data_IF_132898554676
#
_entry.id   IF_132898554676
#
_cell.length_a   1.000
_cell.length_b   1.000
_cell.length_c   1.000
_cell.angle_alpha   90.00
_cell.angle_beta   90.00
_cell.angle_gamma   90.00
#
_symmetry.space_group_name_H-M   'P 1'
#
loop_
_entity.id
_entity.type
_entity.pdbx_description
1 polymer ?
#
# COMPACT_ATOMS: atom_id res chain seq x y z
N UNK A 1 47.17 -2.88 1.09
CA UNK A 1 46.25 -2.98 -0.47
C UNK A 1 47.03 -3.22 -2.04
N UNK A 2 47.06 -4.59 -2.23
CA UNK A 2 47.66 -4.82 -3.07
C UNK A 2 46.98 -4.15 -4.75
N UNK A 3 48.16 -4.31 -5.92
CA UNK A 3 47.75 -3.65 -6.71
C UNK A 3 46.49 -4.08 -7.57
N UNK A 4 46.84 -5.84 -7.32
CA UNK A 4 45.60 -6.30 -7.58
C UNK A 4 44.07 -6.19 -7.01
N UNK A 5 43.97 -6.25 -5.88
CA UNK A 5 42.52 -5.45 -4.73
C UNK A 5 42.50 -4.20 -5.28
N UNK A 6 43.19 -3.41 -5.78
CA UNK A 6 42.91 -1.86 -6.10
C UNK A 6 42.22 -1.39 -7.44
N UNK A 7 42.79 -2.84 -7.94
CA UNK A 7 42.29 -2.76 -9.89
C UNK A 7 40.93 -3.41 -10.04
N UNK A 8 40.64 -4.42 -9.27
CA UNK A 8 39.74 -4.78 -8.97
C UNK A 8 38.44 -3.89 -8.58
N UNK A 9 38.94 -3.45 -7.67
CA UNK A 9 37.65 -2.76 -6.29
C UNK A 9 37.63 -1.75 -7.24
N UNK A 10 38.60 -0.73 -8.48
CA UNK A 10 37.96 0.17 -9.66
C UNK A 10 37.40 -0.56 -11.03
N UNK A 11 37.42 -1.97 -11.02
CA UNK A 11 36.34 -2.49 -12.29
C UNK A 11 35.04 -2.45 -11.54
N UNK A 12 35.11 -3.14 -10.54
CA UNK A 12 33.85 -3.37 -9.66
C UNK A 12 32.51 -1.40 -9.70
N UNK A 13 33.82 -0.80 -9.03
CA UNK A 13 33.14 0.54 -9.32
C UNK A 13 32.71 1.50 -10.76
N UNK A 14 33.20 0.99 -11.95
CA UNK A 14 32.99 1.16 -12.69
C UNK A 14 32.12 0.62 -13.04
N UNK A 15 31.75 -0.65 -13.08
CA UNK A 15 30.33 -1.60 -13.44
C UNK A 15 29.57 -1.29 -12.64
N UNK A 16 28.99 -0.53 -11.37
CA UNK A 16 28.48 -0.52 -10.64
C UNK A 16 27.22 0.55 -11.42
N UNK A 17 27.65 1.54 -12.15
CA UNK A 17 27.27 2.24 -12.81
C UNK A 17 26.37 1.86 -14.19
N UNK A 18 26.31 0.58 -14.78
CA UNK A 18 26.38 0.22 -15.73
C UNK A 18 25.11 -1.04 -15.39
N UNK A 19 25.38 -1.28 -14.20
CA UNK A 19 23.88 -2.20 -13.70
C UNK A 19 22.61 -1.32 -13.28
N UNK A 20 21.75 -1.34 -13.85
CA UNK A 20 20.83 -0.82 -13.47
C UNK A 20 20.08 -0.87 -11.85
N UNK A 21 19.32 -0.28 -11.56
CA UNK A 21 18.90 -0.73 -9.85
C UNK A 21 17.75 -1.21 -10.09
N UNK A 22 17.52 -1.30 -10.88
CA UNK A 22 16.17 -2.28 -11.16
C UNK A 22 16.72 -4.02 -11.67
N UNK A 23 17.89 -4.39 -11.78
CA UNK A 23 17.96 -5.54 -11.82
C UNK A 23 18.23 -5.98 -10.26
N UNK A 24 17.87 -5.51 -9.47
CA UNK A 24 17.77 -5.92 -8.01
C UNK A 24 16.48 -5.72 -7.67
N UNK A 25 15.37 -5.42 -8.50
CA UNK A 25 14.05 -5.14 -8.17
C UNK A 25 13.16 -6.47 -8.65
N UNK A 26 12.63 -7.15 -8.03
CA UNK A 26 11.36 -8.45 -7.75
C UNK A 26 10.79 -8.30 -8.77
N UNK A 27 10.75 -8.13 -10.12
CA UNK A 27 9.71 -7.94 -11.16
C UNK A 27 8.69 -8.68 -11.43
N UNK A 28 8.26 -9.58 -10.45
CA UNK A 28 7.11 -10.66 -9.81
C UNK A 28 6.26 -9.81 -9.50
N UNK A 29 6.45 -8.56 -8.81
CA UNK A 29 4.87 -8.05 -8.17
C UNK A 29 4.66 -7.22 -9.68
N UNK A 30 3.32 -7.27 -9.45
CA UNK A 30 2.28 -6.08 -10.45
C UNK A 30 2.79 -4.93 -9.49
N UNK A 31 2.64 -3.91 -11.36
CA UNK A 31 3.32 -2.61 -10.59
C UNK A 31 2.61 -2.04 -9.87
N UNK A 32 2.57 -0.90 -8.50
CA UNK A 32 1.53 -0.73 -7.93
C UNK A 32 0.26 0.43 -9.02
N UNK A 33 0.52 0.85 -9.83
CA UNK A 33 -0.01 1.42 -10.93
C UNK A 33 -1.65 0.34 -11.61
N UNK A 34 -0.96 -0.83 -11.18
CA UNK A 34 -1.71 -1.92 -12.00
C UNK A 34 -3.29 -2.27 -10.69
N UNK A 35 -2.72 -2.00 -9.65
CA UNK A 35 -3.66 -1.98 -8.85
C UNK A 35 -4.91 -1.58 -8.61
N UNK A 36 -5.05 -0.20 -9.52
CA UNK A 36 -5.91 0.89 -9.39
C UNK A 36 -6.11 0.77 -10.85
N UNK A 37 -6.25 -0.09 -11.64
CA UNK A 37 -6.65 -0.79 -13.50
C UNK A 37 -7.81 -1.58 -13.37
N UNK A 38 -8.91 -1.02 -12.59
CA UNK A 38 -10.46 -1.81 -12.05
C UNK A 38 -11.47 -1.47 -13.39
N UNK A 39 -11.84 -2.66 -13.50
CA UNK A 39 -12.14 -2.88 -15.17
C UNK A 39 -13.80 -2.19 -14.37
N UNK A 40 -14.59 -1.63 -15.59
CA UNK A 40 -15.78 -0.83 -15.25
C UNK A 40 -16.88 -2.28 -15.46
N UNK A 41 -17.41 -1.82 -14.27
CA UNK A 41 -18.49 -2.97 -14.00
C UNK A 41 -19.69 -2.38 -13.43
N UNK A 42 -21.22 -2.44 -13.34
CA UNK A 42 -22.30 -2.01 -13.08
C UNK A 42 -22.82 -0.88 -13.72
N UNK A 43 -23.59 -0.18 -13.27
CA UNK A 43 -24.19 1.10 -13.35
C UNK A 43 -23.48 2.50 -12.67
N UNK A 44 -23.42 2.37 -11.72
CA UNK A 44 -22.91 3.61 -10.76
C UNK A 44 -21.30 2.89 -9.76
N UNK A 45 -20.73 3.69 -9.44
CA UNK A 45 -19.31 3.15 -8.65
C UNK A 45 -19.20 4.06 -7.29
N UNK A 46 -19.20 3.68 -6.23
CA UNK A 46 -19.31 4.33 -4.90
C UNK A 46 -17.78 3.88 -4.63
N UNK A 47 -17.09 5.40 -4.80
CA UNK A 47 -15.68 5.43 -3.68
C UNK A 47 -15.87 5.83 -2.20
N UNK A 48 -15.27 5.18 -1.28
CA UNK A 48 -15.51 5.44 0.05
C UNK A 48 -14.00 5.38 0.89
N UNK A 49 -14.02 6.77 1.33
CA UNK A 49 -13.33 6.94 2.53
C UNK A 49 -13.72 6.93 4.07
N UNK A 50 -12.69 6.91 4.64
CA UNK A 50 -13.27 6.92 6.68
C UNK A 50 -12.21 7.40 7.14
N UNK A 51 -12.21 7.71 8.10
CA UNK A 51 -11.28 8.34 9.77
C UNK A 51 -9.79 8.77 9.27
N UNK A 52 -9.93 9.63 7.99
CA UNK A 52 -8.75 10.19 7.69
C UNK A 52 -8.27 10.98 8.72
N UNK A 53 -8.49 11.57 10.19
CA UNK A 53 -8.26 12.43 11.10
C UNK A 53 -7.74 13.16 10.85
N UNK A 54 -7.56 13.97 10.08
CA UNK A 54 -6.78 14.97 9.29
C UNK A 54 -6.08 15.01 8.83
N UNK A 55 -5.29 13.54 8.66
CA UNK A 55 -4.07 13.19 8.33
C UNK A 55 -3.79 13.72 6.23
N UNK A 56 -3.35 15.04 6.61
CA UNK A 56 -3.28 15.65 5.17
C UNK A 56 -1.92 15.03 4.30
N UNK A 57 -0.87 14.69 5.30
CA UNK A 57 0.50 14.48 4.79
C UNK A 57 0.61 12.67 4.99
N UNK A 58 0.95 12.19 3.79
CA UNK A 58 1.30 10.90 3.97
C UNK A 58 1.91 10.37 5.44
N UNK A 59 1.62 9.73 5.86
CA UNK A 59 2.29 8.67 7.12
C UNK A 59 2.64 7.21 7.22
N UNK A 60 3.36 6.75 8.22
CA UNK A 60 3.74 5.23 8.39
C UNK A 60 2.45 4.62 9.26
N UNK A 61 1.68 4.16 8.41
CA UNK A 61 0.35 3.95 9.44
C UNK A 61 0.51 2.53 9.49
N UNK A 62 0.26 1.53 10.47
CA UNK A 62 0.44 0.46 10.92
C UNK A 62 -0.47 -0.49 11.36
N UNK A 63 -1.29 -1.68 10.75
CA UNK A 63 -2.35 -2.40 11.69
C UNK A 63 -2.04 -2.98 13.16
N UNK A 64 -3.01 -2.84 13.95
CA UNK A 64 -2.90 -4.07 14.85
C UNK A 64 -2.75 -5.14 15.01
N UNK A 65 -1.18 -5.48 15.66
CA UNK A 65 -0.99 -6.89 15.97
C UNK A 65 -1.48 -8.04 16.91
N UNK A 66 -2.68 -7.13 17.28
CA UNK A 66 -3.97 -8.00 18.22
C UNK A 66 -4.69 -7.09 18.00
N UNK A 67 -6.16 -8.06 17.90
CA UNK A 67 -7.40 -7.63 18.24
C UNK A 67 -8.36 -8.81 18.83
N UNK A 68 -8.69 -8.37 19.93
CA UNK A 68 -9.54 -9.72 20.39
C UNK A 68 -10.93 -9.73 20.17
N UNK A 69 -11.53 -10.49 19.63
CA UNK A 69 -12.71 -10.72 20.04
C UNK A 69 -13.35 -11.23 20.91
N UNK A 70 -14.66 -11.04 21.14
CA UNK A 70 -15.15 -11.40 22.63
C UNK A 70 -16.23 -12.41 22.12
N UNK A 71 -16.74 -13.87 22.57
CA UNK A 71 -17.78 -14.40 22.86
C UNK A 71 -18.25 -14.55 21.05
N UNK A 72 -19.51 -14.03 20.71
CA UNK A 72 -20.06 -14.47 19.24
C UNK A 72 -18.75 -13.77 17.87
N UNK A 73 -17.68 -12.57 18.49
CA UNK A 73 -17.07 -12.18 17.93
C UNK A 73 -15.76 -12.84 17.48
N UNK A 74 -15.65 -13.75 18.16
CA UNK A 74 -14.20 -14.42 18.46
C UNK A 74 -14.05 -15.44 16.71
N UNK A 75 -12.63 -14.74 16.08
CA UNK A 75 -12.50 -15.41 14.78
C UNK A 75 -13.28 -14.46 14.06
N UNK A 76 -14.09 -13.57 13.93
CA UNK A 76 -14.53 -12.57 13.08
C UNK A 76 -13.78 -11.12 12.85
N UNK A 77 -13.65 -10.81 11.32
CA UNK A 77 -13.42 -9.43 10.96
C UNK A 77 -14.14 -8.73 12.22
N UNK A 78 -13.69 -7.13 12.85
CA UNK A 78 -12.38 -7.06 12.37
C UNK A 78 -11.22 -7.29 13.27
N UNK A 79 -11.91 -8.31 13.89
CA UNK A 79 -10.70 -9.30 15.12
C UNK A 79 -9.70 -10.66 14.55
N UNK A 80 -9.55 -10.28 12.99
CA UNK A 80 -8.57 -11.39 12.51
C UNK A 80 -7.23 -9.83 12.15
N UNK A 81 -6.24 -10.59 12.58
CA UNK A 81 -5.46 -9.86 12.28
C UNK A 81 -3.97 -10.70 11.81
N UNK A 82 -2.91 -10.72 11.17
CA UNK A 82 -1.72 -10.51 11.01
C UNK A 82 -2.04 -12.17 9.88
N UNK A 83 -1.52 -13.09 9.75
CA UNK A 83 -1.45 -14.14 8.98
C UNK A 83 -3.05 -14.80 8.93
N UNK A 84 -3.61 -14.70 9.60
CA UNK A 84 -5.15 -15.23 9.91
C UNK A 84 -6.00 -14.18 8.83
N UNK A 85 -5.56 -13.11 9.00
CA UNK A 85 -6.25 -12.20 8.42
C UNK A 85 -5.62 -12.29 6.95
N UNK A 86 -4.81 -12.96 6.62
CA UNK A 86 -4.18 -13.14 4.72
C UNK A 86 -5.06 -14.56 4.85
N UNK A 87 -5.14 -15.82 5.35
CA UNK A 87 -5.58 -16.74 5.01
C UNK A 87 -7.41 -16.73 4.67
N UNK A 88 -7.90 -15.55 5.65
CA UNK A 88 -9.26 -15.64 6.08
C UNK A 88 -9.50 -14.27 4.40
N UNK A 89 -9.24 -13.46 3.98
CA UNK A 89 -9.12 -13.02 2.76
C UNK A 89 -8.44 -13.68 1.50
N UNK A 90 -8.12 -14.53 1.43
CA UNK A 90 -7.34 -15.58 0.52
C UNK A 90 -6.44 -14.85 -0.35
N UNK A 91 -5.22 -13.79 0.53
CA UNK A 91 -4.19 -12.85 0.40
C UNK A 91 -2.77 -13.36 0.63
N UNK A 92 -2.12 -12.92 -0.53
CA UNK A 92 -0.80 -13.32 -0.02
C UNK A 92 0.49 -12.67 0.60
N UNK A 93 1.13 -13.09 1.67
CA UNK A 93 2.35 -12.85 2.26
C UNK A 93 3.29 -11.68 1.72
N UNK A 94 4.00 -10.70 2.17
CA UNK A 94 5.11 -9.69 1.68
C UNK A 94 4.88 -9.23 0.61
N UNK A 95 3.38 -8.96 -0.27
CA UNK A 95 3.07 -7.94 -0.53
C UNK A 95 2.86 -6.37 -0.50
N UNK A 96 2.81 -5.36 -1.39
CA UNK A 96 1.89 -4.53 -1.44
C UNK A 96 0.15 -4.10 -0.43
N UNK A 97 -0.47 -5.32 -0.51
CA UNK A 97 -1.77 -5.58 0.40
C UNK A 97 -1.33 -5.79 1.58
N UNK A 98 -0.37 -7.20 1.94
CA UNK A 98 -0.15 -7.25 2.95
C UNK A 98 0.28 -5.78 3.64
N UNK A 99 0.97 -5.02 3.17
CA UNK A 99 1.47 -4.10 3.42
C UNK A 99 0.13 -3.28 4.43
N UNK A 100 -0.57 -2.95 3.32
CA UNK A 100 -1.93 -2.15 3.64
C UNK A 100 -2.73 -2.76 4.51
N UNK A 101 -3.12 -4.11 4.88
CA UNK A 101 -3.94 -4.85 5.90
C UNK A 101 -3.34 -5.39 6.79
N UNK A 102 -1.89 -5.51 6.91
CA UNK A 102 -1.55 -6.24 8.15
C UNK A 102 -0.38 -5.40 8.60
N UNK A 103 0.16 -5.92 10.27
CA UNK A 103 1.24 -5.61 10.37
C UNK A 103 2.38 -6.64 10.46
N UNK A 104 2.42 -7.23 9.57
CA UNK A 104 3.36 -8.28 9.18
C UNK A 104 4.50 -7.69 8.14
N UNK A 105 5.65 -7.75 8.76
CA UNK A 105 7.15 -7.44 8.07
C UNK A 105 7.31 -5.92 7.99
N UNK A 106 5.99 -4.77 8.70
CA UNK A 106 5.78 -3.88 8.12
C UNK A 106 6.88 -2.60 8.60
N UNK A 107 8.22 -2.83 9.12
CA UNK A 107 9.67 -1.89 8.60
C UNK A 107 10.23 -2.24 7.73
N UNK A 108 10.56 -3.32 7.28
CA UNK A 108 11.02 -3.61 5.80
C UNK A 108 9.94 -3.29 4.80
N UNK A 109 8.58 -3.62 5.00
CA UNK A 109 7.82 -3.01 4.26
C UNK A 109 7.66 -1.85 4.05
N UNK A 110 7.41 -0.90 5.02
CA UNK A 110 7.46 0.50 5.14
C UNK A 110 8.51 1.19 4.39
N UNK A 111 10.02 0.77 4.62
CA UNK A 111 11.11 1.08 3.79
C UNK A 111 10.82 1.11 2.51
N UNK A 112 10.38 -0.38 1.94
CA UNK A 112 9.92 -0.81 0.46
C UNK A 112 8.83 0.41 -0.44
N UNK A 113 7.87 0.20 0.40
CA UNK A 113 6.40 1.10 0.16
C UNK A 113 6.14 2.22 -0.04
N UNK A 114 6.85 3.15 1.25
CA UNK A 114 6.77 4.16 1.83
C UNK A 114 5.61 4.44 2.64
N UNK A 115 5.13 5.59 2.56
CA UNK A 115 4.14 6.23 3.41
C UNK A 115 3.14 5.96 2.64
N UNK A 116 1.80 6.10 3.49
CA UNK A 116 0.19 6.03 3.55
C UNK A 116 -0.46 6.76 3.05
N UNK A 117 -1.54 7.21 2.46
CA UNK A 117 -2.59 8.44 2.81
C UNK A 117 -1.91 9.23 1.93
N UNK A 118 -2.56 10.77 3.23
CA UNK A 118 -2.31 12.63 2.54
C UNK A 118 -3.48 12.84 0.85
N UNK A 119 -3.33 13.99 1.40
CA UNK A 119 -5.09 14.01 0.59
C UNK A 119 -4.64 14.68 -0.69
N UNK A 120 -3.22 15.28 -0.84
CA UNK A 120 -3.00 15.48 -2.35
C UNK A 120 -2.83 14.10 -3.41
N UNK A 121 -2.42 12.50 -2.89
CA UNK A 121 -2.65 11.44 -3.18
C UNK A 121 -3.91 10.83 -3.54
N UNK A 122 -4.50 10.94 -2.09
CA UNK A 122 -6.13 10.33 -2.42
C UNK A 122 -6.50 11.42 -3.44
N UNK A 123 -6.40 12.63 -3.57
CA UNK A 123 -7.51 13.09 -4.46
C UNK A 123 -7.07 13.15 -6.00
N UNK A 124 -5.75 12.56 -6.11
CA UNK A 124 -5.16 12.62 -7.20
C UNK A 124 -5.96 10.58 -7.63
N UNK A 125 -5.80 10.21 -7.00
CA UNK A 125 -6.10 8.60 -6.86
C UNK A 125 -7.95 8.85 -7.18
N UNK A 126 -8.33 9.69 -5.99
CA UNK A 126 -9.98 9.49 -6.78
C UNK A 126 -10.33 10.27 -7.75
N UNK A 127 -9.32 10.96 -8.44
CA UNK A 127 -10.12 11.81 -9.63
C UNK A 127 -9.40 10.92 -10.96
N UNK A 128 -8.64 9.93 -11.09
CA UNK A 128 -8.31 8.55 -11.90
C UNK A 128 -9.12 7.74 -11.85
N UNK A 129 -9.79 7.21 -10.49
CA UNK A 129 -10.59 6.48 -10.67
C UNK A 129 -11.93 6.46 -10.95
N UNK A 130 -12.57 8.02 -10.62
CA UNK A 130 -13.89 8.79 -11.81
C UNK A 130 -13.50 8.46 -13.08
N UNK A 131 -12.45 8.85 -13.52
CA UNK A 131 -12.25 9.23 -14.65
C UNK A 131 -12.39 7.34 -15.67
N UNK A 132 -11.70 6.99 -14.58
CA UNK A 132 -11.41 5.26 -15.37
C UNK A 132 -12.98 4.64 -15.61
N UNK A 133 -13.75 4.92 -14.89
CA UNK A 133 -15.61 4.12 -14.98
C UNK A 133 -16.28 5.35 -16.30
N UNK A 134 -15.61 6.12 -16.53
CA UNK A 134 -16.66 7.10 -17.51
C UNK A 134 -17.15 7.98 -17.22
N UNK A 135 -18.34 8.87 -17.64
CA UNK A 135 -18.98 9.83 -16.85
C UNK A 135 -19.15 10.65 -15.82
N UNK A 136 -18.87 11.23 -15.22
CA UNK A 136 -18.87 11.61 -14.05
C UNK A 136 -20.18 11.87 -12.82
N UNK A 137 -21.01 11.54 -13.42
CA UNK A 137 -22.37 11.37 -12.94
C UNK A 137 -22.56 10.31 -12.30
N UNK A 138 -21.81 9.31 -12.24
CA UNK A 138 -21.70 7.41 -12.45
C UNK A 138 -20.78 7.67 -11.39
N UNK A 139 -20.20 7.98 -10.83
CA UNK A 139 -19.08 7.78 -9.29
C UNK A 139 -19.77 8.54 -8.15
N UNK A 140 -19.83 8.41 -7.17
CA UNK A 140 -19.79 9.00 -5.99
C UNK A 140 -18.74 9.01 -5.13
N UNK A 141 -18.30 9.82 -4.33
CA UNK A 141 -17.18 9.96 -3.48
C UNK A 141 -17.70 10.05 -1.73
N UNK A 142 -17.63 8.90 -0.93
CA UNK A 142 -18.44 8.48 0.15
C UNK A 142 -17.49 9.02 1.07
N UNK A 143 -17.87 10.11 2.41
CA UNK A 143 -16.40 10.05 3.64
C UNK A 143 -17.68 9.89 4.94
N UNK A 144 -16.85 8.49 5.35
CA UNK A 144 -17.57 8.08 6.42
C UNK A 144 -17.40 8.61 7.68
N UNK A 145 -16.59 10.18 7.67
CA UNK A 145 -16.71 10.31 9.20
C UNK A 145 -15.43 10.52 9.96
N UNK A 146 -14.69 11.01 11.00
CA UNK A 146 -13.56 11.69 11.82
C UNK A 146 -12.46 11.85 10.74
N UNK A 147 -13.24 12.92 9.81
CA UNK A 147 -12.38 13.27 8.86
C UNK A 147 -11.23 14.52 9.63
N UNK A 148 -12.26 15.33 10.38
CA UNK A 148 -12.13 16.83 10.74
C UNK A 148 -10.82 17.19 11.27
N UNK A 149 -10.32 15.88 12.82
CA UNK A 149 -9.79 15.73 13.89
C UNK A 149 -8.58 14.23 13.59
N UNK A 150 -7.60 14.65 14.63
CA UNK A 150 -6.72 13.89 14.43
C UNK A 150 -5.59 14.03 14.50
N UNK A 151 -5.03 15.13 13.82
CA UNK A 151 -3.53 15.90 13.44
C UNK A 151 -3.74 16.89 13.68
N UNK A 152 -2.29 17.04 14.52
CA UNK A 152 -1.63 18.30 14.82
C UNK A 152 0.13 19.01 14.54
#
# INVERSE_FOLDING_TARGET
MNRREFTQLLAIASAANIFPRTAFSNHSEPSPESMYDIPSFGNARLLHITDSHAQLKPIYFREPSVNIGIRHEDGKPPHIVGKHFLDYFNMNAGGIQSHAFTSLDFIACAEKYGKVGGYAHLSTLVKQLRQSYGDADRSLLLDGGDTWQGSG
#
